data_IF_886304920445
#
_entry.id   IF_886304920445
#
_cell.length_a   1.000
_cell.length_b   1.000
_cell.length_c   1.000
_cell.angle_alpha   90.00
_cell.angle_beta   90.00
_cell.angle_gamma   90.00
#
_symmetry.space_group_name_H-M   'P 1'
#
loop_
_entity.id
_entity.type
_entity.pdbx_description
1 polymer ?
#
# COMPACT_ATOMS: atom_id res chain seq x y z
N UNK A 1 -1.44 -10.00 -71.93
CA UNK A 1 -1.20 -10.92 -71.68
C UNK A 1 -0.93 -10.41 -70.19
N UNK A 2 -1.81 -10.82 -69.71
CA UNK A 2 -1.98 -10.42 -67.65
C UNK A 2 -1.16 -11.64 -67.14
N UNK A 3 -0.38 -11.45 -66.47
CA UNK A 3 0.60 -12.40 -65.91
C UNK A 3 0.22 -12.53 -64.13
N UNK A 4 -0.56 -12.97 -63.37
CA UNK A 4 -0.94 -13.05 -62.72
C UNK A 4 -0.14 -13.81 -61.75
N UNK A 5 0.62 -12.95 -60.85
CA UNK A 5 1.29 -13.50 -59.79
C UNK A 5 0.39 -13.57 -58.70
N UNK A 6 0.44 -15.47 -58.82
CA UNK A 6 -0.31 -15.84 -57.82
C UNK A 6 0.57 -16.13 -56.38
N UNK A 7 0.16 -14.93 -55.67
CA UNK A 7 0.30 -14.66 -54.35
C UNK A 7 0.57 -16.34 -53.46
N UNK A 8 1.82 -17.41 -53.67
CA UNK A 8 1.95 -18.22 -52.86
C UNK A 8 2.16 -18.27 -51.39
N UNK A 9 0.72 -18.82 -50.61
CA UNK A 9 1.07 -18.62 -49.38
C UNK A 9 2.14 -19.40 -48.69
N UNK A 10 2.86 -19.62 -48.74
CA UNK A 10 4.41 -20.21 -47.99
C UNK A 10 3.62 -20.31 -46.50
N UNK A 11 3.32 -21.59 -45.95
CA UNK A 11 2.46 -21.23 -45.09
C UNK A 11 4.00 -21.17 -43.90
N UNK A 12 3.60 -20.08 -43.12
CA UNK A 12 4.50 -19.67 -42.19
C UNK A 12 4.60 -20.97 -41.03
N UNK A 13 5.27 -22.17 -41.73
CA UNK A 13 5.26 -23.57 -40.79
C UNK A 13 6.03 -23.06 -39.47
N UNK A 14 5.57 -23.32 -38.71
CA UNK A 14 6.60 -23.75 -37.38
C UNK A 14 6.57 -22.43 -36.25
N UNK A 15 6.00 -22.02 -35.55
CA UNK A 15 6.22 -21.48 -34.03
C UNK A 15 6.09 -23.20 -33.53
N UNK A 16 7.34 -23.61 -33.44
CA UNK A 16 7.36 -25.04 -32.60
C UNK A 16 7.64 -25.20 -31.39
N UNK A 17 6.19 -25.44 -30.87
CA UNK A 17 5.90 -25.70 -29.91
C UNK A 17 6.89 -26.56 -29.37
N UNK A 18 7.64 -25.64 -28.11
CA UNK A 18 8.41 -26.35 -27.57
C UNK A 18 7.86 -26.57 -25.63
N UNK A 19 8.53 -27.60 -25.11
CA UNK A 19 8.38 -27.56 -23.77
C UNK A 19 9.65 -27.38 -23.10
N UNK A 20 9.22 -26.11 -22.34
CA UNK A 20 9.94 -25.25 -21.41
C UNK A 20 9.75 -25.57 -19.67
N UNK A 21 10.61 -25.88 -19.51
CA UNK A 21 10.51 -26.09 -17.89
C UNK A 21 10.88 -24.03 -16.89
N UNK A 22 10.18 -23.77 -16.50
CA UNK A 22 9.99 -22.60 -15.55
C UNK A 22 9.87 -23.06 -14.34
N UNK A 23 10.81 -22.02 -13.32
CA UNK A 23 10.81 -21.91 -12.04
C UNK A 23 9.85 -20.58 -11.61
N UNK A 24 9.36 -20.84 -10.88
CA UNK A 24 8.42 -19.45 -10.44
C UNK A 24 8.01 -20.03 -9.19
N UNK A 25 7.16 -18.34 -8.84
CA UNK A 25 6.48 -19.04 -7.29
C UNK A 25 4.84 -19.53 -7.40
N UNK A 26 4.23 -20.30 -7.05
CA UNK A 26 2.95 -20.76 -7.03
C UNK A 26 2.31 -20.47 -5.69
N UNK A 27 1.09 -19.40 -6.19
CA UNK A 27 -0.32 -19.52 -5.10
C UNK A 27 -0.87 -20.34 -4.53
N UNK A 28 -0.85 -21.28 -3.89
CA UNK A 28 -1.63 -22.50 -3.48
C UNK A 28 -2.77 -21.67 -2.69
N UNK A 29 -2.78 -20.58 -1.72
CA UNK A 29 -4.10 -20.26 -1.32
C UNK A 29 -4.08 -18.52 -1.44
N UNK A 30 -5.04 -17.45 -1.44
CA UNK A 30 -4.86 -16.02 -1.51
C UNK A 30 -6.50 -15.94 -0.76
N UNK A 31 -6.02 -14.37 0.18
CA UNK A 31 -7.57 -14.17 0.81
C UNK A 31 -6.65 -12.58 0.93
N UNK A 32 -7.84 -11.76 0.20
CA UNK A 32 -7.55 -10.32 0.52
C UNK A 32 -9.02 -9.65 1.57
N UNK A 33 -8.47 -8.85 2.50
CA UNK A 33 -9.16 -8.33 3.48
C UNK A 33 -8.85 -6.94 3.66
N UNK A 34 -9.57 -6.25 4.36
CA UNK A 34 -9.08 -5.11 5.64
C UNK A 34 -8.71 -5.66 6.80
N UNK A 35 -7.63 -4.93 7.61
CA UNK A 35 -7.82 -5.22 8.73
C UNK A 35 -7.40 -4.08 9.41
N UNK A 36 -8.41 -3.93 10.62
CA UNK A 36 -7.83 -2.70 11.74
C UNK A 36 -7.06 -3.15 12.59
N UNK A 37 -5.85 -1.70 13.07
CA UNK A 37 -5.10 -1.66 14.32
C UNK A 37 -5.89 -1.77 15.54
N UNK A 38 -5.84 -1.96 16.28
CA UNK A 38 -6.72 -1.41 17.88
C UNK A 38 -6.05 -0.18 17.88
N UNK A 39 -7.04 0.61 18.33
CA UNK A 39 -6.82 2.40 18.25
C UNK A 39 -5.78 2.43 19.18
N UNK A 40 -4.87 3.08 18.89
CA UNK A 40 -4.44 3.82 19.58
C UNK A 40 -3.89 5.21 20.07
N UNK A 41 -4.71 4.93 21.76
CA UNK A 41 -5.12 6.14 22.24
C UNK A 41 -4.07 6.30 23.62
N UNK A 42 -3.57 7.91 23.48
CA UNK A 42 -2.85 8.48 24.81
C UNK A 42 -3.71 9.72 25.01
N UNK A 43 -3.59 9.68 26.09
CA UNK A 43 -4.37 10.79 26.98
C UNK A 43 -3.58 11.75 27.99
N UNK A 44 -3.45 12.76 27.96
CA UNK A 44 -2.41 13.26 28.85
C UNK A 44 -2.02 15.26 28.26
N UNK A 45 -1.51 15.76 29.32
CA UNK A 45 -0.93 17.09 28.28
C UNK A 45 -0.53 17.36 27.24
N UNK A 46 -0.20 18.29 26.49
CA UNK A 46 0.12 18.47 25.34
C UNK A 46 1.42 18.31 25.31
N UNK A 47 2.30 18.35 25.93
CA UNK A 47 4.14 17.71 26.73
C UNK A 47 4.29 16.34 26.14
N UNK A 48 2.82 15.62 27.10
CA UNK A 48 3.27 13.92 27.22
C UNK A 48 2.58 13.59 25.66
N UNK A 49 1.72 14.17 25.10
CA UNK A 49 1.17 13.72 23.58
C UNK A 49 2.08 13.94 22.23
N UNK A 50 2.19 15.28 22.54
CA UNK A 50 3.53 15.61 21.84
C UNK A 50 4.89 15.81 22.38
N UNK A 51 5.71 14.85 22.72
CA UNK A 51 6.87 15.12 23.42
C UNK A 51 7.67 16.23 22.62
N UNK A 52 8.03 17.66 23.31
CA UNK A 52 8.89 18.54 22.75
C UNK A 52 8.14 19.17 22.10
N UNK A 53 7.03 19.68 21.76
CA UNK A 53 5.94 20.41 21.65
C UNK A 53 6.02 21.25 22.67
N UNK A 54 6.57 22.71 22.26
CA UNK A 54 6.53 24.03 23.18
C UNK A 54 5.61 24.74 22.20
N UNK A 55 4.38 25.63 23.16
CA UNK A 55 3.96 26.87 22.25
C UNK A 55 4.52 28.05 22.50
N UNK A 56 4.56 29.05 21.50
CA UNK A 56 4.90 30.25 21.57
C UNK A 56 4.43 30.76 23.17
N UNK A 57 4.77 32.04 23.24
CA UNK A 57 4.35 33.14 24.15
C UNK A 57 3.08 33.54 23.58
N UNK A 58 1.92 33.39 24.25
CA UNK A 58 0.66 33.78 23.97
C UNK A 58 -0.03 32.90 22.83
N UNK A 59 0.19 31.56 23.20
CA UNK A 59 -0.64 30.51 22.26
C UNK A 59 -0.79 30.31 23.38
N UNK A 60 -1.92 29.43 23.49
CA UNK A 60 -2.52 28.72 24.64
C UNK A 60 -3.39 27.24 24.53
N UNK A 61 -3.17 26.22 25.28
CA UNK A 61 -4.21 24.98 24.90
C UNK A 61 -5.06 25.23 24.52
N UNK A 62 -5.98 26.25 24.96
CA UNK A 62 -7.34 26.16 24.05
C UNK A 62 -7.41 27.18 22.14
N UNK A 63 -6.16 27.15 22.32
CA UNK A 63 -6.14 27.88 20.90
C UNK A 63 -5.69 26.66 20.20
N UNK A 64 -4.77 25.68 20.44
CA UNK A 64 -4.37 24.50 19.98
C UNK A 64 -5.53 23.92 19.37
N UNK A 65 -6.63 23.60 20.70
CA UNK A 65 -8.02 23.31 20.85
C UNK A 65 -8.80 23.79 19.52
N UNK A 66 -8.82 24.82 19.30
CA UNK A 66 -9.37 25.45 18.21
C UNK A 66 -9.39 25.64 16.50
N UNK A 67 -7.91 25.74 16.55
CA UNK A 67 -7.27 25.80 15.59
C UNK A 67 -5.88 24.51 15.15
N UNK A 68 -5.84 23.95 16.12
CA UNK A 68 -4.85 22.62 16.13
C UNK A 68 -5.65 21.79 14.76
N UNK A 69 -4.86 21.33 13.69
CA UNK A 69 -5.51 20.06 12.95
C UNK A 69 -4.30 19.01 13.01
N UNK A 70 -4.48 18.21 12.88
CA UNK A 70 -3.30 16.26 12.91
C UNK A 70 -3.74 16.07 11.64
N UNK A 71 -2.34 15.31 10.85
CA UNK A 71 -2.53 14.45 10.01
C UNK A 71 -1.68 13.15 10.17
N UNK A 72 -2.01 12.08 10.33
CA UNK A 72 -0.88 10.98 10.01
C UNK A 72 -0.59 10.35 9.21
N UNK A 73 -0.02 9.63 8.96
CA UNK A 73 1.19 9.08 7.58
C UNK A 73 2.30 7.88 8.19
N UNK A 74 2.15 6.76 7.23
CA UNK A 74 3.04 5.59 7.46
C UNK A 74 4.59 6.53 7.63
N UNK A 75 5.34 6.04 8.63
CA UNK A 75 6.73 6.71 8.59
C UNK A 75 8.00 5.54 9.01
N UNK A 76 9.01 5.38 9.40
CA UNK A 76 10.39 4.70 10.01
C UNK A 76 9.69 5.57 11.18
N UNK A 77 10.40 4.82 12.25
CA UNK A 77 11.12 4.79 13.82
C UNK A 77 11.59 6.43 14.11
N UNK A 78 12.08 7.38 13.15
CA UNK A 78 12.19 8.39 13.21
C UNK A 78 11.66 9.67 13.06
N UNK A 79 10.22 9.21 11.89
CA UNK A 79 9.08 10.10 11.23
C UNK A 79 9.20 10.40 10.43
N UNK A 80 10.04 9.72 9.74
CA UNK A 80 10.13 9.89 8.09
C UNK A 80 9.34 9.42 7.11
N UNK A 81 8.51 9.73 6.59
CA UNK A 81 7.14 9.09 5.72
C UNK A 81 8.20 8.45 5.02
N UNK A 82 7.30 7.04 4.53
CA UNK A 82 7.15 5.68 3.11
C UNK A 82 6.12 5.72 2.48
N UNK A 83 6.14 5.12 1.60
CA UNK A 83 4.92 5.29 0.99
C UNK A 83 4.84 3.71 1.18
N UNK A 84 3.15 3.63 1.88
CA UNK A 84 2.24 2.38 2.20
C UNK A 84 2.52 1.07 1.62
N UNK A 85 2.77 1.39 0.37
CA UNK A 85 2.49 0.77 -1.32
C UNK A 85 3.68 -0.19 -1.31
N UNK A 86 4.84 0.27 -0.72
CA UNK A 86 6.18 0.20 -1.06
C UNK A 86 6.48 -1.04 -0.47
N UNK A 87 7.34 -2.56 -1.03
CA UNK A 87 7.72 -3.43 -0.58
C UNK A 87 8.72 -3.40 0.81
N UNK A 88 7.98 -3.57 2.17
CA UNK A 88 8.80 -3.94 3.25
C UNK A 88 8.53 -2.36 4.42
N UNK A 89 7.82 -1.54 3.29
CA UNK A 89 7.02 -0.64 4.39
C UNK A 89 6.71 -0.86 5.52
N UNK A 90 5.62 -1.70 5.30
CA UNK A 90 5.11 -2.25 6.69
C UNK A 90 5.86 -3.60 7.01
N UNK A 91 6.34 -3.73 8.06
CA UNK A 91 6.97 -5.23 8.06
C UNK A 91 5.70 -6.64 8.60
N UNK A 92 5.64 -7.30 7.40
CA UNK A 92 4.60 -8.52 7.05
C UNK A 92 5.00 -9.89 7.25
N UNK A 93 5.14 -10.57 8.44
CA UNK A 93 5.68 -11.69 8.79
C UNK A 93 4.72 -12.74 9.08
N UNK A 94 5.01 -14.29 9.24
CA UNK A 94 4.59 -15.05 9.50
C UNK A 94 5.38 -15.48 10.61
N UNK A 95 4.47 -15.31 12.07
CA UNK A 95 4.72 -15.69 13.59
C UNK A 95 4.82 -17.22 13.35
N UNK A 96 6.09 -17.94 13.71
CA UNK A 96 6.49 -18.87 13.84
C UNK A 96 5.72 -19.62 15.38
N UNK A 97 5.10 -20.80 14.57
CA UNK A 97 4.11 -21.82 15.56
C UNK A 97 4.26 -22.53 16.43
N UNK A 98 5.15 -23.32 17.74
CA UNK A 98 5.76 -24.12 18.18
C UNK A 98 4.77 -25.60 17.72
N UNK A 99 5.55 -25.94 17.56
CA UNK A 99 5.19 -27.08 16.70
C UNK A 99 4.36 -27.15 15.03
N UNK A 100 4.50 -26.07 14.40
CA UNK A 100 4.34 -25.58 12.93
C UNK A 100 2.68 -25.35 13.12
N UNK A 101 2.76 -25.00 11.89
CA UNK A 101 0.80 -24.47 11.40
C UNK A 101 0.23 -26.35 11.87
N UNK A 102 -1.08 -25.34 12.30
CA UNK A 102 -2.08 -26.18 12.59
C UNK A 102 -2.99 -26.61 11.75
N UNK A 103 -3.32 -27.86 11.82
CA UNK A 103 -3.95 -28.56 10.40
C UNK A 103 -5.45 -28.31 11.02
N UNK A 104 -6.69 -27.80 10.68
CA UNK A 104 -8.10 -27.24 10.72
C UNK A 104 -8.81 -28.26 9.76
N UNK A 105 -9.80 -29.25 9.95
CA UNK A 105 -10.83 -29.39 8.57
C UNK A 105 -12.02 -28.19 8.56
N UNK A 106 -11.88 -28.06 7.28
CA UNK A 106 -13.71 -27.21 7.22
C UNK A 106 -14.15 -27.93 5.95
N UNK A 107 -15.60 -28.00 6.41
CA UNK A 107 -16.90 -28.58 5.71
C UNK A 107 -17.06 -27.35 4.84
N UNK A 108 -16.65 -27.74 3.56
CA UNK A 108 -17.18 -26.49 2.44
C UNK A 108 -18.35 -26.44 1.92
N UNK A 109 -19.19 -25.56 1.43
CA UNK A 109 -20.63 -25.48 0.94
C UNK A 109 -21.11 -26.89 0.46
N UNK A 110 -20.12 -27.58 -0.46
CA UNK A 110 -20.26 -28.57 -1.61
C UNK A 110 -20.31 -29.80 -0.58
N UNK A 111 -20.37 -29.84 0.90
CA UNK A 111 -19.92 -31.04 1.83
C UNK A 111 -18.83 -31.58 2.13
N UNK A 112 -17.85 -31.32 1.25
CA UNK A 112 -17.00 -32.06 1.05
C UNK A 112 -15.71 -31.00 2.36
N UNK A 113 -14.77 -32.39 2.84
CA UNK A 113 -14.10 -31.61 3.94
C UNK A 113 -12.85 -31.65 3.05
N UNK A 114 -12.36 -30.15 3.57
CA UNK A 114 -10.80 -30.13 3.30
C UNK A 114 -9.84 -29.77 4.06
N UNK A 115 -8.61 -29.67 4.36
CA UNK A 115 -7.82 -29.54 5.47
C UNK A 115 -6.90 -28.20 5.59
N UNK A 116 -7.31 -26.96 6.29
CA UNK A 116 -6.89 -25.87 6.31
C UNK A 116 -5.61 -25.61 7.17
N UNK A 117 -4.04 -24.71 7.18
CA UNK A 117 -3.44 -24.53 8.01
C UNK A 117 -3.93 -23.14 8.30
N UNK A 118 -3.88 -23.10 10.01
CA UNK A 118 -3.83 -22.04 10.50
C UNK A 118 -2.46 -21.14 10.19
N UNK A 119 -2.45 -19.75 9.55
CA UNK A 119 -1.13 -18.90 9.26
C UNK A 119 -1.26 -17.47 10.47
N UNK A 120 -0.22 -17.45 11.42
CA UNK A 120 -0.12 -16.21 12.05
C UNK A 120 0.20 -15.21 11.73
N UNK A 121 -0.46 -14.38 11.05
CA UNK A 121 1.04 -12.78 10.99
C UNK A 121 0.48 -11.95 11.47
N UNK A 122 1.70 -11.53 11.83
CA UNK A 122 2.17 -10.20 12.36
C UNK A 122 2.75 -8.67 11.29
N UNK A 123 1.98 -7.75 11.59
CA UNK A 123 2.12 -6.47 11.05
C UNK A 123 2.58 -5.53 11.81
N UNK A 124 3.55 -4.74 11.89
CA UNK A 124 3.92 -3.90 12.77
C UNK A 124 4.78 -2.82 11.72
N UNK A 125 4.92 -1.34 12.07
CA UNK A 125 5.58 -0.33 11.02
C UNK A 125 5.73 1.00 12.54
N UNK A 126 5.82 1.92 11.96
CA UNK A 126 5.42 3.07 12.82
C UNK A 126 4.27 4.36 12.50
N UNK A 127 3.54 5.15 12.49
CA UNK A 127 3.21 6.16 11.92
C UNK A 127 3.61 7.55 12.94
N UNK A 128 3.58 8.30 11.90
CA UNK A 128 3.79 9.98 12.50
C UNK A 128 2.58 10.91 12.46
N UNK A 129 2.51 11.21 13.66
CA UNK A 129 0.99 12.29 13.54
C UNK A 129 1.88 13.83 13.99
N UNK A 130 1.52 14.54 12.91
CA UNK A 130 2.13 15.81 12.75
C UNK A 130 0.41 16.86 12.99
N UNK A 131 0.81 17.61 14.47
CA UNK A 131 -0.10 18.69 15.10
C UNK A 131 0.25 19.98 14.31
N UNK A 132 -0.29 20.13 13.77
CA UNK A 132 -0.54 21.86 13.12
C UNK A 132 -1.44 22.90 13.58
N UNK A 133 -0.80 24.16 14.39
CA UNK A 133 -1.64 24.82 14.89
C UNK A 133 -1.17 26.34 13.73
N UNK A 134 -2.33 26.74 13.70
CA UNK A 134 -2.51 28.06 12.48
C UNK A 134 -3.16 28.84 13.46
N UNK A 135 -2.15 29.88 14.19
CA UNK A 135 -2.90 31.21 14.86
C UNK A 135 -3.06 31.90 14.20
N UNK A 136 -4.12 32.89 14.37
CA UNK A 136 -4.65 33.66 13.80
C UNK A 136 -3.43 34.98 14.03
N UNK A 137 -2.83 34.88 15.36
CA UNK A 137 -1.79 35.89 16.08
C UNK A 137 -0.49 35.82 15.53
N UNK A 138 -0.08 34.60 15.36
CA UNK A 138 1.27 34.40 14.15
C UNK A 138 1.94 33.92 13.00
N UNK A 139 2.72 34.83 12.54
CA UNK A 139 3.37 34.69 11.01
C UNK A 139 3.80 33.11 10.52
N UNK A 140 3.92 31.86 11.48
CA UNK A 140 4.48 30.84 11.06
C UNK A 140 3.44 29.72 11.95
N UNK A 141 3.41 28.89 11.09
CA UNK A 141 2.44 27.81 11.69
C UNK A 141 3.55 27.11 13.05
N UNK A 142 2.69 26.40 14.00
CA UNK A 142 3.48 25.69 15.32
C UNK A 142 3.17 24.09 14.68
N UNK A 143 4.52 23.26 14.30
CA UNK A 143 4.51 21.84 14.18
C UNK A 143 5.13 21.00 15.05
N UNK A 144 4.32 20.21 15.60
CA UNK A 144 4.62 19.17 17.02
C UNK A 144 3.89 18.10 15.81
N UNK A 145 5.24 16.99 16.43
CA UNK A 145 4.97 15.53 15.85
C UNK A 145 5.57 14.45 16.94
N UNK A 146 4.76 13.38 16.89
CA UNK A 146 5.00 11.89 17.81
C UNK A 146 5.13 10.86 16.45
N UNK A 147 5.95 9.88 16.83
CA UNK A 147 6.12 8.63 16.04
C UNK A 147 5.63 8.08 16.69
N UNK A 148 4.51 6.66 16.56
CA UNK A 148 3.87 6.06 17.50
C UNK A 148 4.07 4.63 16.83
N UNK A 149 4.92 3.46 17.17
CA UNK A 149 4.29 2.26 16.67
C UNK A 149 3.51 1.56 16.71
N UNK A 150 2.66 0.75 16.11
CA UNK A 150 1.78 0.06 15.66
C UNK A 150 2.27 -0.84 15.62
N UNK A 151 1.34 -2.73 15.95
CA UNK A 151 1.26 -4.04 15.84
C UNK A 151 -0.31 -4.51 15.52
N UNK A 152 -0.22 -5.38 14.70
CA UNK A 152 -1.61 -6.45 14.44
C UNK A 152 -1.35 -7.70 14.28
N UNK A 153 -2.21 -8.51 15.05
CA UNK A 153 -1.55 -10.01 14.92
C UNK A 153 -2.98 -10.86 14.26
N UNK A 154 -2.92 -11.40 13.20
CA UNK A 154 -4.26 -11.59 12.32
C UNK A 154 -3.62 -13.44 12.34
N UNK A 155 -5.11 -14.49 11.83
CA UNK A 155 -5.38 -15.22 11.69
C UNK A 155 -5.85 -15.28 10.50
N UNK A 156 -5.51 -16.45 9.87
CA UNK A 156 -5.85 -16.78 8.58
C UNK A 156 -5.86 -18.58 8.40
N UNK A 157 -6.86 -19.11 8.49
CA UNK A 157 -7.11 -20.94 8.17
C UNK A 157 -7.07 -20.47 6.20
N UNK A 158 -6.07 -20.93 5.78
CA UNK A 158 -4.93 -21.04 4.31
C UNK A 158 -4.68 -22.10 4.05
N UNK A 159 -4.94 -22.86 3.03
CA UNK A 159 -3.63 -23.91 2.01
C UNK A 159 -2.46 -23.70 1.89
N UNK A 160 -1.63 -23.89 3.01
CA UNK A 160 -0.35 -23.31 3.67
C UNK A 160 0.22 -24.81 3.88
N UNK A 161 0.51 -25.55 2.84
CA UNK A 161 1.24 -26.79 3.19
C UNK A 161 3.07 -26.53 3.47
N UNK A 162 3.51 -27.94 4.35
CA UNK A 162 4.84 -27.58 4.55
C UNK A 162 6.11 -26.70 3.24
N UNK A 163 6.94 -26.25 3.61
CA UNK A 163 7.54 -25.59 2.26
C UNK A 163 6.65 -24.28 1.67
N UNK A 164 5.71 -24.01 2.13
CA UNK A 164 5.29 -22.31 1.35
C UNK A 164 5.50 -21.54 2.31
N UNK A 165 5.80 -20.10 2.17
CA UNK A 165 6.34 -18.82 2.66
C UNK A 165 4.91 -18.09 2.39
N UNK A 166 4.68 -16.81 3.49
CA UNK A 166 3.86 -16.07 3.11
C UNK A 166 4.42 -15.29 2.24
N UNK A 167 3.16 -14.52 1.44
CA UNK A 167 3.45 -13.24 0.53
C UNK A 167 2.23 -12.27 0.93
N UNK A 168 2.55 -11.33 1.59
CA UNK A 168 1.99 -9.46 2.32
C UNK A 168 2.03 -8.56 1.49
N UNK A 169 0.92 -8.59 0.21
CA UNK A 169 0.92 -7.02 0.09
C UNK A 169 0.08 -6.06 0.76
N UNK A 170 0.39 -5.08 1.07
CA UNK A 170 -0.61 -3.80 1.06
C UNK A 170 -1.47 -3.36 0.18
N UNK A 171 -2.05 -3.38 0.05
CA UNK A 171 -2.99 -2.79 -1.46
C UNK A 171 -3.44 -1.28 -1.08
N UNK A 172 -3.95 -0.80 0.22
CA UNK A 172 -4.15 0.24 0.28
C UNK A 172 -3.98 0.85 2.25
N UNK A 173 -3.91 1.49 2.46
CA UNK A 173 -3.52 2.06 3.81
C UNK A 173 -4.42 3.60 4.02
N UNK A 174 -4.58 3.57 5.10
CA UNK A 174 -5.31 4.72 5.95
C UNK A 174 -4.69 4.80 7.11
N UNK A 175 -4.22 6.34 7.42
CA UNK A 175 -4.39 6.35 8.97
C UNK A 175 -5.22 7.73 9.17
N UNK A 176 -5.76 7.66 10.68
CA UNK A 176 -6.73 8.95 10.81
C UNK A 176 -6.40 8.87 12.09
N UNK A 177 -5.72 10.24 12.58
CA UNK A 177 -5.61 10.94 14.16
C UNK A 177 -6.44 11.93 14.17
N UNK A 178 -7.09 11.60 15.60
CA UNK A 178 -7.78 12.68 16.25
C UNK A 178 -7.00 13.39 17.36
N UNK A 179 -7.30 14.37 17.51
CA UNK A 179 -6.56 15.19 18.72
C UNK A 179 -7.75 15.79 19.63
N UNK A 180 -8.09 15.18 20.58
CA UNK A 180 -9.42 15.67 21.51
C UNK A 180 -9.23 16.34 23.01
N UNK A 181 -9.98 17.26 23.09
CA UNK A 181 -9.60 17.95 24.33
C UNK A 181 -10.47 18.19 25.08
N UNK A 182 -9.45 17.92 26.29
CA UNK A 182 -10.44 17.79 27.91
C UNK A 182 -10.25 19.39 28.50
N UNK A 183 -11.05 20.62 28.61
CA UNK A 183 -10.80 21.48 28.98
C UNK A 183 -10.92 20.91 31.08
N UNK A 184 -9.69 21.84 31.85
CA UNK A 184 -9.86 21.47 32.88
C UNK A 184 -11.60 21.31 33.58
N UNK A 185 -12.06 21.47 34.51
CA UNK A 185 -13.16 21.63 35.14
C UNK A 185 -12.17 21.65 37.05
N UNK A 186 -12.04 22.77 37.06
CA UNK A 186 -11.98 23.06 38.99
C UNK A 186 -10.63 24.24 39.03
N UNK A 187 -10.22 24.30 40.02
CA UNK A 187 -9.47 25.64 40.62
C UNK A 187 -7.83 25.44 40.60
N UNK A 188 -7.74 23.90 40.14
CA UNK A 188 -6.39 23.02 40.00
C UNK A 188 -5.94 22.32 38.68
N UNK A 189 -6.83 22.24 38.10
CA UNK A 189 -6.46 21.16 37.13
C UNK A 189 -6.02 21.78 35.79
N UNK A 190 -5.17 20.66 34.54
CA UNK A 190 -4.55 21.50 33.40
C UNK A 190 -5.07 20.71 32.51
N UNK A 191 -5.29 21.42 31.66
CA UNK A 191 -6.04 21.25 30.22
C UNK A 191 -5.70 19.63 30.12
N UNK A 192 -6.53 18.95 29.61
CA UNK A 192 -5.69 18.16 28.69
C UNK A 192 -5.94 17.46 27.55
N UNK A 193 -5.19 16.70 26.95
CA UNK A 193 -5.77 16.23 25.45
C UNK A 193 -5.72 14.64 25.30
N UNK A 194 -6.43 14.08 24.27
CA UNK A 194 -6.02 13.02 23.87
C UNK A 194 -6.04 12.61 22.34
N UNK A 195 -4.41 12.00 22.27
CA UNK A 195 -4.69 11.72 20.62
C UNK A 195 -5.19 10.23 20.80
N UNK A 196 -6.08 10.20 19.55
CA UNK A 196 -6.74 8.68 19.05
C UNK A 196 -5.93 8.90 17.52
N UNK A 197 -5.29 7.33 17.63
CA UNK A 197 -5.01 6.94 15.80
C UNK A 197 -5.43 6.22 15.77
N UNK A 198 -6.40 5.89 14.43
CA UNK A 198 -7.13 4.80 13.61
C UNK A 198 -5.86 4.37 12.29
N UNK A 199 -5.95 2.92 12.17
CA UNK A 199 -5.02 2.89 10.93
C UNK A 199 -5.96 1.48 10.59
N UNK A 200 -6.52 0.91 9.19
CA UNK A 200 -6.89 0.67 8.21
C UNK A 200 -5.83 0.38 7.23
N UNK A 201 -6.13 -1.04 6.61
CA UNK A 201 -5.11 -1.61 5.66
C UNK A 201 -5.86 -2.54 5.09
N UNK A 202 -6.17 -2.63 3.37
CA UNK A 202 -6.54 -3.64 2.84
C UNK A 202 -5.17 -4.29 2.55
N UNK A 203 -5.30 -5.98 2.35
CA UNK A 203 -4.87 -6.40 1.79
C UNK A 203 -4.68 -7.67 1.58
N UNK A 204 -3.40 -8.38 0.47
CA UNK A 204 -3.40 -9.56 -0.08
C UNK A 204 -2.24 -10.63 0.41
N UNK A 205 -2.81 -11.26 1.15
CA UNK A 205 -2.17 -12.62 1.70
C UNK A 205 -2.36 -14.17 1.18
N UNK A 206 -1.23 -14.00 0.42
CA UNK A 206 -0.91 -15.32 0.22
C UNK A 206 0.02 -16.58 0.56
N UNK A 207 -0.02 -17.34 0.52
CA UNK A 207 0.90 -18.64 0.64
C UNK A 207 1.73 -19.26 -0.45
N UNK A 208 2.36 -19.16 -0.78
CA UNK A 208 3.83 -18.96 -2.15
C UNK A 208 4.61 -20.65 -1.69
N UNK A 209 4.78 -21.45 -2.34
CA UNK A 209 6.13 -21.97 -2.67
C UNK A 209 7.07 -21.99 -3.98
N UNK A 210 8.11 -21.87 -4.38
CA UNK A 210 8.95 -21.75 -5.63
C UNK A 210 8.85 -22.99 -6.12
N UNK A 211 7.83 -23.33 -7.49
CA UNK A 211 7.99 -24.61 -7.93
C UNK A 211 8.21 -24.48 -9.46
N UNK A 212 8.75 -25.74 -10.16
CA UNK A 212 9.09 -25.98 -11.67
C UNK A 212 7.93 -26.26 -12.30
N UNK A 213 7.23 -25.44 -13.64
CA UNK A 213 5.84 -25.74 -14.22
C UNK A 213 6.82 -26.11 -15.78
N UNK A 214 6.65 -27.21 -15.91
CA UNK A 214 6.51 -27.46 -17.38
C UNK A 214 5.14 -26.79 -18.24
N UNK A 215 5.34 -25.85 -19.44
CA UNK A 215 4.52 -25.39 -20.36
C UNK A 215 4.60 -25.51 -21.60
N UNK A 216 3.74 -25.48 -22.27
CA UNK A 216 4.09 -25.12 -23.92
C UNK A 216 3.78 -23.95 -24.02
N UNK A 217 5.52 -23.48 -24.63
CA UNK A 217 5.33 -21.91 -25.22
C UNK A 217 6.03 -21.83 -26.40
N UNK A 218 5.57 -21.01 -26.94
CA UNK A 218 6.54 -20.71 -28.59
C UNK A 218 7.37 -19.47 -28.57
N UNK A 219 7.98 -19.39 -29.13
CA UNK A 219 9.41 -18.49 -29.37
C UNK A 219 8.31 -17.06 -29.91
N UNK A 220 8.73 -16.11 -28.99
CA UNK A 220 7.74 -14.40 -29.40
C UNK A 220 8.71 -14.09 -30.97
N UNK A 221 8.11 -13.83 -31.86
CA UNK A 221 9.32 -12.85 -32.70
C UNK A 221 8.53 -11.28 -32.68
N UNK A 222 9.16 -10.32 -33.42
CA UNK A 222 9.04 -8.97 -33.23
C UNK A 222 7.72 -9.15 -34.31
N UNK A 223 6.75 -7.88 -33.83
CA UNK A 223 6.04 -8.12 -35.28
C UNK A 223 6.19 -7.16 -35.61
N UNK A 224 5.69 -7.21 -37.18
CA UNK A 224 6.15 -6.12 -38.14
C UNK A 224 5.77 -4.77 -38.26
N UNK A 225 6.49 -3.70 -38.42
CA UNK A 225 6.08 -1.84 -37.99
C UNK A 225 4.56 -2.30 -39.03
N UNK A 226 3.77 -1.22 -38.14
CA UNK A 226 2.92 -1.40 -39.07
C UNK A 226 2.92 0.30 -39.44
N UNK A 227 2.58 0.34 -40.84
CA UNK A 227 2.29 1.74 -41.70
C UNK A 227 2.08 2.62 -40.72
N UNK A 228 2.07 3.49 -40.18
CA UNK A 228 1.90 4.78 -39.93
C UNK A 228 1.95 5.81 -40.92
N UNK A 229 0.38 6.69 -41.31
CA UNK A 229 0.84 7.59 -42.16
C UNK A 229 0.84 8.84 -41.46
N UNK A 230 1.77 9.63 -41.39
CA UNK A 230 2.08 10.94 -41.02
C UNK A 230 1.04 11.76 -41.79
N UNK A 231 0.03 12.95 -40.87
CA UNK A 231 -0.62 13.71 -41.92
C UNK A 231 0.34 14.29 -42.61
N UNK A 232 -0.20 15.13 -43.96
CA UNK A 232 0.13 15.86 -44.46
C UNK A 232 0.81 16.88 -44.26
N UNK A 233 2.19 17.87 -43.42
CA UNK A 233 2.28 18.89 -43.64
C UNK A 233 1.28 19.83 -44.03
N UNK A 234 0.16 20.41 -43.71
CA UNK A 234 -0.20 21.83 -44.28
C UNK A 234 1.16 22.60 -44.41
N UNK A 235 1.14 23.11 -46.23
CA UNK A 235 2.02 24.47 -46.19
C UNK A 235 1.46 26.10 -45.55
N UNK A 236 1.57 26.19 -44.80
CA UNK A 236 1.32 27.57 -44.56
C UNK A 236 1.50 28.28 -45.69
N UNK A 237 -0.25 28.93 -46.24
CA UNK A 237 -0.72 29.60 -47.23
C UNK A 237 1.21 30.90 -47.45
N UNK A 238 1.38 31.28 -49.02
CA UNK A 238 2.26 31.94 -49.25
C UNK A 238 1.61 33.30 -48.90
N UNK A 239 2.48 33.79 -48.51
CA UNK A 239 2.17 35.40 -48.10
C UNK A 239 1.98 36.38 -49.43
N UNK A 240 0.84 36.76 -49.78
CA UNK A 240 0.81 37.86 -50.68
C UNK A 240 1.74 38.98 -51.33
N UNK A 241 2.67 39.14 -52.67
CA UNK A 241 3.75 39.29 -52.69
C UNK A 241 3.56 41.14 -52.65
N UNK A 242 3.80 41.42 -51.48
CA UNK A 242 3.57 42.60 -50.77
C UNK A 242 4.34 43.79 -51.81
N UNK A 243 5.44 43.59 -52.62
CA UNK A 243 6.15 44.86 -53.61
C UNK A 243 6.24 44.35 -54.80
N UNK A 244 5.84 45.58 -55.57
CA UNK A 244 6.39 45.56 -56.70
C UNK A 244 8.00 46.43 -57.19
N UNK A 245 8.48 45.52 -57.23
CA UNK A 245 9.69 46.14 -57.52
C UNK A 245 10.70 46.17 -56.89
#
# INVERSE_FOLDING_TARGET
>A
MHINHEFNPEAIQGAQQETVCIKVPKVFDWVTRQVDVPLISQRGLLTEVFPGCTLPTGITTQDVAKFGTVECFLSDEFGKPLDPLDEGSICCVEITQPGGRQDVQVTLPTGEVVTLQKVKVLKKGFVTVVLKVLPTVCEKPIICCVTKPFQVAEKFFLCAPPGTFLQCHITDFECDAQLIFFPCTGTNGTDEFQLDISINMCQDIQMEAMVKLEILADFCQPRPELPFECPPRPFPPQCPTVFPG
#
